data_IF_930033577998
#
_entry.id   IF_930033577998
#
_cell.length_a   1.000
_cell.length_b   1.000
_cell.length_c   1.000
_cell.angle_alpha   90.00
_cell.angle_beta   90.00
_cell.angle_gamma   90.00
#
_symmetry.space_group_name_H-M   'P 1'
#
loop_
_entity.id
_entity.type
_entity.pdbx_description
1 polymer ?
#
# COMPACT_ATOMS: atom_id res chain seq x y z
N UNK A 1 20.22 6.93 6.43
CA UNK A 1 19.96 6.36 7.45
C UNK A 1 19.20 5.17 7.71
N UNK A 2 18.06 4.54 6.31
CA UNK A 2 17.56 3.85 6.36
C UNK A 2 18.39 2.45 5.67
N UNK A 3 19.57 2.33 5.57
CA UNK A 3 20.15 1.77 5.23
C UNK A 3 21.26 0.59 6.30
N UNK A 4 20.81 0.97 7.17
CA UNK A 4 21.23 0.40 8.72
C UNK A 4 20.25 -0.42 9.46
N UNK A 5 18.62 -0.48 9.07
CA UNK A 5 17.82 -1.09 9.87
C UNK A 5 17.55 -2.17 9.29
N UNK A 6 17.64 -2.37 7.99
CA UNK A 6 16.68 -3.64 7.17
C UNK A 6 18.04 -4.29 6.03
N UNK A 7 19.13 -4.01 6.33
CA UNK A 7 20.40 -4.36 5.82
C UNK A 7 20.58 -4.05 4.26
N UNK A 8 21.65 -4.00 3.84
CA UNK A 8 21.90 -4.08 2.68
C UNK A 8 21.21 -4.83 1.58
N UNK A 9 20.61 -4.49 0.85
CA UNK A 9 19.73 -5.58 -0.04
C UNK A 9 20.82 -6.61 -0.88
N UNK A 10 20.81 -7.73 -0.87
CA UNK A 10 20.67 -8.71 -2.20
C UNK A 10 20.11 -8.39 -3.06
N UNK A 11 20.99 -8.63 -4.44
CA UNK A 11 20.44 -7.69 -5.81
C UNK A 11 19.31 -9.23 -6.29
N UNK A 12 17.97 -8.95 -5.67
CA UNK A 12 17.07 -9.91 -5.90
C UNK A 12 16.51 -8.23 -7.15
N UNK A 13 15.84 -9.33 -8.34
CA UNK A 13 15.10 -8.19 -9.11
C UNK A 13 13.58 -8.15 -8.49
N UNK A 14 12.92 -6.61 -8.58
CA UNK A 14 11.73 -6.53 -8.26
C UNK A 14 10.94 -7.29 -8.66
N UNK A 15 10.04 -7.67 -8.62
CA UNK A 15 8.80 -7.99 -9.14
C UNK A 15 7.89 -7.18 -9.78
N UNK A 16 7.37 -8.04 -10.78
CA UNK A 16 6.28 -7.02 -11.84
C UNK A 16 5.28 -7.01 -11.24
N UNK A 17 4.60 -5.51 -11.50
CA UNK A 17 3.22 -4.92 -10.79
C UNK A 17 2.33 -6.70 -10.59
N UNK A 18 1.98 -7.55 -11.56
CA UNK A 18 0.95 -8.33 -11.84
C UNK A 18 1.51 -9.54 -10.67
N UNK A 19 2.99 -9.74 -10.87
CA UNK A 19 3.08 -11.12 -9.87
C UNK A 19 3.04 -10.21 -8.39
N UNK A 20 3.09 -8.80 -7.73
CA UNK A 20 3.33 -8.77 -6.75
C UNK A 20 1.47 -9.09 -6.20
N UNK A 21 1.09 -8.29 -6.93
CA UNK A 21 -0.86 -8.25 -7.03
C UNK A 21 -1.32 -9.73 -6.78
N UNK A 22 -0.60 -10.72 -7.28
CA UNK A 22 -0.75 -12.16 -7.19
C UNK A 22 -0.62 -12.82 -5.94
N UNK A 23 0.86 -12.38 -5.22
CA UNK A 23 0.96 -12.75 -4.18
C UNK A 23 0.25 -12.42 -2.80
N UNK A 24 -0.03 -10.87 -3.09
CA UNK A 24 -0.52 -9.70 -1.77
C UNK A 24 -2.31 -10.64 -2.03
N UNK A 25 -2.75 -10.71 -3.16
CA UNK A 25 -4.31 -11.98 -3.14
C UNK A 25 -4.58 -13.71 -2.88
N UNK A 26 -3.12 -13.90 -2.84
CA UNK A 26 -2.35 -14.96 -2.31
C UNK A 26 -2.85 -15.48 -0.77
N UNK A 27 -2.06 -14.07 -0.33
CA UNK A 27 -1.87 -13.85 1.46
C UNK A 27 -3.40 -13.29 1.87
N UNK A 28 -4.20 -12.41 1.52
CA UNK A 28 -5.60 -12.43 1.65
C UNK A 28 -6.43 -13.59 1.64
N UNK A 29 -6.17 -14.62 0.36
CA UNK A 29 -6.68 -15.98 0.56
C UNK A 29 -6.19 -16.64 1.61
N UNK A 30 -5.18 -16.97 1.90
CA UNK A 30 -4.71 -17.55 3.21
C UNK A 30 -5.37 -16.97 4.74
N UNK A 31 -5.68 -16.26 5.12
CA UNK A 31 -6.72 -15.44 5.54
C UNK A 31 -5.60 -14.42 6.36
N UNK A 32 -4.23 -13.98 5.72
CA UNK A 32 -4.03 -12.74 6.35
C UNK A 32 -4.91 -11.52 6.64
N UNK A 33 -4.94 -11.26 8.24
CA UNK A 33 -5.22 -9.99 8.66
C UNK A 33 -3.98 -8.86 8.92
N UNK A 34 -4.40 -7.42 8.60
CA UNK A 34 -3.50 -6.47 9.13
C UNK A 34 -3.04 -6.62 10.04
N UNK A 35 -2.38 -6.11 10.98
CA UNK A 35 -1.59 -6.09 12.25
C UNK A 35 -2.13 -5.06 12.82
N UNK A 36 -2.48 -5.11 13.61
CA UNK A 36 -3.61 -3.78 14.71
C UNK A 36 -2.86 -2.77 14.36
N UNK A 37 -1.75 -2.50 14.60
CA UNK A 37 -1.33 -0.99 14.16
C UNK A 37 -1.87 -0.18 13.28
N UNK A 38 -2.25 -1.06 11.93
CA UNK A 38 -2.83 -0.70 10.54
C UNK A 38 -4.33 -0.89 10.84
N UNK A 39 -4.93 -0.67 11.64
CA UNK A 39 -6.35 -0.99 11.66
C UNK A 39 -6.49 0.25 12.08
N UNK A 40 -7.59 0.86 10.87
CA UNK A 40 -8.11 2.44 11.62
C UNK A 40 -8.89 2.54 12.35
N UNK A 41 -8.99 3.61 13.57
CA UNK A 41 -9.53 3.69 14.89
C UNK A 41 -11.18 4.48 13.43
N UNK A 42 -12.24 3.93 14.43
CA UNK A 42 -13.38 4.45 14.52
C UNK A 42 -13.85 6.16 14.66
N UNK A 43 -14.68 6.45 14.27
CA UNK A 43 -14.91 8.24 14.52
C UNK A 43 -14.26 9.22 13.98
N UNK A 44 -13.59 8.94 12.69
CA UNK A 44 -13.26 10.51 12.03
C UNK A 44 -14.16 10.87 10.62
N UNK A 45 -14.23 12.32 10.80
CA UNK A 45 -14.87 12.80 9.85
C UNK A 45 -14.48 12.68 8.68
N UNK A 46 -15.31 12.23 7.18
CA UNK A 46 -15.47 12.23 5.93
C UNK A 46 -14.64 13.48 5.58
N UNK A 47 -14.93 14.84 5.81
CA UNK A 47 -13.83 15.89 4.84
C UNK A 47 -12.38 15.65 5.61
N UNK A 48 -11.91 15.68 6.69
CA UNK A 48 -10.80 15.11 7.10
C UNK A 48 -10.03 13.93 6.75
N UNK A 49 -10.64 12.93 6.55
CA UNK A 49 -10.30 11.35 5.66
C UNK A 49 -9.57 12.22 3.96
N UNK A 50 -10.42 12.91 3.60
CA UNK A 50 -10.12 13.08 2.57
C UNK A 50 -9.14 14.25 2.43
N UNK A 51 -9.15 15.43 2.85
CA UNK A 51 -8.12 16.36 2.79
C UNK A 51 -6.61 15.73 3.55
N UNK A 52 -6.61 14.65 4.27
CA UNK A 52 -5.66 13.75 4.73
C UNK A 52 -5.10 12.72 3.63
N UNK A 53 -5.81 11.89 2.68
CA UNK A 53 -5.85 11.20 2.20
C UNK A 53 -4.58 12.35 0.47
N UNK A 54 -5.57 13.28 0.41
CA UNK A 54 -4.91 14.01 -0.65
C UNK A 54 -3.81 14.62 -0.51
N UNK A 55 -3.32 15.26 0.93
CA UNK A 55 -2.17 15.57 1.20
C UNK A 55 -1.03 14.57 1.31
N UNK A 56 -1.55 13.26 1.55
CA UNK A 56 -0.76 12.29 1.65
C UNK A 56 0.09 12.01 0.57
N UNK A 57 -0.90 12.04 -0.53
CA UNK A 57 -0.66 11.56 -1.79
C UNK A 57 -0.07 12.70 -2.49
N UNK A 58 -0.02 14.15 -2.26
CA UNK A 58 0.93 14.85 -2.99
C UNK A 58 2.20 15.07 -2.54
N UNK A 59 2.42 14.54 -1.25
CA UNK A 59 3.61 14.60 -0.65
C UNK A 59 4.47 13.25 -0.88
N UNK A 60 3.91 12.09 -1.55
CA UNK A 60 3.97 11.38 -1.65
C UNK A 60 4.78 11.40 -3.17
N UNK A 61 4.40 11.93 -4.11
CA UNK A 61 4.28 12.01 -5.44
C UNK A 61 5.48 13.20 -5.72
N UNK A 62 5.63 14.71 -4.72
CA UNK A 62 6.26 15.15 -4.73
C UNK A 62 8.00 14.57 -3.92
N UNK A 63 7.79 14.08 -2.87
CA UNK A 63 9.09 13.40 -2.73
C UNK A 63 9.55 12.33 -3.87
N UNK A 64 8.80 11.76 -4.64
CA UNK A 64 9.46 10.51 -5.78
C UNK A 64 10.04 11.65 -6.90
N UNK A 65 9.18 12.32 -7.62
CA UNK A 65 9.66 12.99 -8.06
C UNK A 65 10.95 14.33 -7.78
N UNK A 66 11.43 14.52 -6.79
CA UNK A 66 12.20 15.69 -6.12
C UNK A 66 13.49 14.74 -5.92
N UNK A 67 13.36 13.80 -5.40
CA UNK A 67 14.62 12.72 -4.38
C UNK A 67 14.84 10.97 -5.11
N UNK A 68 14.12 10.74 -5.62
CA UNK A 68 14.46 9.25 -6.36
C UNK A 68 14.58 9.46 -8.08
N UNK A 69 15.59 8.40 -7.77
CA UNK A 69 15.95 8.07 -9.25
C UNK A 69 15.34 7.16 -9.72
N UNK A 70 14.73 6.18 -11.12
CA UNK A 70 14.04 5.22 -11.55
C UNK A 70 15.06 3.46 -10.78
N UNK A 71 16.53 3.98 -10.84
CA UNK A 71 16.88 2.71 -10.41
C UNK A 71 17.39 2.33 -8.80
N UNK A 72 17.08 3.56 -8.14
CA UNK A 72 17.20 3.28 -6.87
C UNK A 72 15.93 3.27 -5.75
N UNK A 73 14.80 2.96 -7.10
CA UNK A 73 13.72 1.97 -6.50
C UNK A 73 13.60 0.30 -6.32
N UNK A 74 14.54 0.12 -6.90
CA UNK A 74 15.29 -1.31 -6.66
C UNK A 74 16.35 -1.70 -5.82
N UNK A 75 16.98 -0.48 -5.09
CA UNK A 75 18.34 -1.17 -4.27
C UNK A 75 17.40 -0.77 -2.93
N UNK A 76 16.24 -0.33 -2.53
CA UNK A 76 16.23 -0.06 -1.05
C UNK A 76 15.15 -1.22 -0.94
N UNK A 77 15.17 -2.17 0.46
CA UNK A 77 13.91 -3.14 0.91
C UNK A 77 13.62 -2.30 2.27
N UNK A 78 12.04 -2.78 2.61
CA UNK A 78 11.03 -2.61 3.70
C UNK A 78 10.41 -3.85 3.48
N UNK A 79 10.67 -4.17 5.02
CA UNK A 79 9.26 -5.08 5.55
C UNK A 79 8.12 -4.57 5.52
N UNK A 80 7.36 -5.90 4.24
CA UNK A 80 5.73 -6.11 4.37
C UNK A 80 4.96 -6.95 5.23
N UNK A 81 3.92 -6.32 6.09
CA UNK A 81 3.13 -7.49 6.81
C UNK A 81 2.68 -8.85 5.94
N UNK A 82 2.43 -8.66 5.11
CA UNK A 82 1.78 -10.23 4.24
C UNK A 82 3.02 -10.72 3.18
N UNK A 83 3.93 -9.36 2.62
CA UNK A 83 4.34 -10.25 1.15
C UNK A 83 6.06 -10.00 1.79
N UNK A 84 6.43 -9.99 3.19
CA UNK A 84 7.66 -10.06 3.19
C UNK A 84 8.71 -9.02 3.30
N UNK A 85 10.11 -9.20 2.68
CA UNK A 85 10.86 -7.78 2.55
C UNK A 85 10.77 -7.43 0.79
N UNK A 86 10.48 -6.70 0.86
CA UNK A 86 9.64 -5.91 -0.69
C UNK A 86 10.66 -4.66 -1.13
N UNK A 87 11.05 -4.59 -2.25
CA UNK A 87 11.70 -3.36 -2.42
C UNK A 87 10.38 -2.03 -2.66
N UNK A 88 11.59 -1.11 -2.85
CA UNK A 88 10.80 0.38 -2.82
C UNK A 88 9.96 0.71 -4.23
N UNK A 89 10.02 -0.01 -5.19
CA UNK A 89 8.92 -0.45 -6.45
C UNK A 89 7.99 -0.90 -5.80
N UNK A 90 8.37 -2.00 -5.09
CA UNK A 90 7.39 -3.09 -4.78
C UNK A 90 6.07 -2.36 -3.91
N UNK A 91 6.68 -1.48 -3.16
CA UNK A 91 5.80 -0.73 -2.05
C UNK A 91 5.23 0.04 -2.71
N UNK A 92 5.77 0.91 -3.74
CA UNK A 92 4.71 2.08 -4.47
C UNK A 92 3.62 0.81 -5.78
N UNK A 93 4.15 -0.11 -5.76
CA UNK A 93 3.31 -0.88 -6.84
C UNK A 93 2.07 -1.32 -5.58
N UNK A 94 2.05 -1.57 -4.62
CA UNK A 94 1.47 -1.93 -3.56
C UNK A 94 0.75 -0.98 -2.85
N UNK A 95 0.87 0.24 -3.00
CA UNK A 95 0.30 1.40 -2.91
C UNK A 95 -0.97 1.76 -4.01
N UNK A 96 -0.38 1.45 -4.90
CA UNK A 96 -1.49 1.82 -6.29
C UNK A 96 -2.90 0.89 -6.19
N UNK A 97 -2.04 -0.52 -6.29
CA UNK A 97 -3.59 -1.30 -5.95
C UNK A 97 -3.84 -1.61 -5.01
N UNK A 98 -3.38 -1.48 -3.89
CA UNK A 98 -4.03 -1.26 -2.66
C UNK A 98 -5.05 0.26 -2.40
N UNK A 99 -4.96 1.06 -2.76
CA UNK A 99 -5.81 1.75 -2.96
C UNK A 99 -7.33 2.16 -3.84
N UNK A 100 -6.66 1.59 -5.02
CA UNK A 100 -7.92 0.72 -5.89
C UNK A 100 -8.97 -0.26 -5.12
N UNK A 101 -7.87 -1.22 -4.46
CA UNK A 101 -8.15 -2.23 -3.86
C UNK A 101 -9.60 -1.90 -2.56
N UNK A 102 -8.93 -0.79 -1.79
CA UNK A 102 -10.18 -0.31 -0.92
C UNK A 102 -11.18 0.28 -1.30
N UNK A 103 -10.94 1.07 -2.74
CA UNK A 103 -11.98 1.97 -3.36
C UNK A 103 -13.14 0.62 -3.60
N UNK A 104 -12.78 -0.47 -3.90
CA UNK A 104 -13.83 -1.12 -4.52
C UNK A 104 -14.59 -2.09 -3.31
N UNK A 105 -13.75 -2.02 -2.28
CA UNK A 105 -14.72 -2.79 -0.95
C UNK A 105 -15.75 -1.73 -0.41
N UNK A 106 -15.40 -0.06 -0.60
CA UNK A 106 -16.07 1.16 -0.33
C UNK A 106 -17.35 0.86 -0.96
N UNK A 107 -16.75 1.08 -2.59
CA UNK A 107 -18.02 0.55 -3.54
C UNK A 107 -19.06 -0.10 -2.96
N UNK A 108 -18.73 -1.19 -3.22
CA UNK A 108 -19.36 -2.62 -2.51
C UNK A 108 -20.42 -2.24 -1.60
N UNK A 109 -19.57 -2.06 -0.10
CA UNK A 109 -20.40 -1.45 1.06
C UNK A 109 -21.53 -0.64 0.61
N UNK A 110 -20.80 0.70 -0.10
CA UNK A 110 -22.18 1.70 -0.54
C UNK A 110 -23.55 1.45 -1.03
N UNK A 111 -22.99 0.24 -1.99
CA UNK A 111 -24.34 -0.19 -2.45
C UNK A 111 -25.44 -1.39 -1.92
N UNK A 112 -24.60 -2.40 -0.84
CA UNK A 112 -24.84 -2.94 -0.28
C UNK A 112 -25.95 -2.33 1.22
N UNK A 113 -25.49 -1.22 1.68
CA UNK A 113 -26.33 -0.04 2.33
C UNK A 113 -27.53 0.19 1.01
N UNK A 114 -27.18 0.90 0.00
CA UNK A 114 -28.49 1.14 -0.75
C UNK A 114 -29.37 0.22 -0.90
N UNK A 115 -29.24 -0.54 -1.45
CA UNK A 115 -29.74 -2.08 -1.06
C UNK A 115 -31.05 -2.24 0.13
N UNK A 116 -30.40 -1.86 1.16
CA UNK A 116 -31.09 -2.43 2.75
C UNK A 116 -32.20 -1.47 2.97
N UNK A 117 -32.35 -0.54 2.15
CA UNK A 117 -32.92 0.61 2.49
C UNK A 117 -34.09 0.90 1.40
N UNK A 118 -34.33 0.09 0.56
CA UNK A 118 -35.30 0.13 -0.18
C UNK A 118 -35.92 -1.57 0.16
#
# INVERSE_FOLDING_TARGET
MVLWVFGLPKPRQSRSYIQLVSDYQQALAHGFEAPKEYVPYVGKDRSGLLSTLKRMEEKLVRRLNKWWKEEELDKYMVPHPSLGKITMRELLFFTIYHTEHHLKIIEKRAEEVSHKIV
#
